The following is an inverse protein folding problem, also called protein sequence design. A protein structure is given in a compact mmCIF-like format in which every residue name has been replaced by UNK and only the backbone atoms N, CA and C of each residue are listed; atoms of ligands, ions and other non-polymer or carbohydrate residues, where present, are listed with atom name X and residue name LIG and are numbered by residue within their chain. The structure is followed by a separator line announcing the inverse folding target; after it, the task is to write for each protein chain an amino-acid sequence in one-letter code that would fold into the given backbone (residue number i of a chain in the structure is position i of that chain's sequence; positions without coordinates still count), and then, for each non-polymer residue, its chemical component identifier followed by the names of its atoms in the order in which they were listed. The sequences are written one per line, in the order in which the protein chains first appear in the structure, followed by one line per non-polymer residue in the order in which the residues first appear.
data_IF_861423586246
#
_entry.id   IF_861423586246
#
_cell.length_a   1.000
_cell.length_b   1.000
_cell.length_c   1.000
_cell.angle_alpha   90.00
_cell.angle_beta   90.00
_cell.angle_gamma   90.00
#
_symmetry.space_group_name_H-M   'P 1'
#
loop_
_entity.id
_entity.type
_entity.pdbx_description
1 polymer ?
#
# COMPACT_ATOMS: atom_id res chain seq x y z
N UNK A 1 52.36 10.20 42.42
CA UNK A 1 52.87 10.43 40.58
C UNK A 1 51.52 9.99 39.99
N UNK A 2 50.61 10.88 39.66
CA UNK A 2 50.78 11.51 38.28
C UNK A 2 50.63 10.07 37.50
N UNK A 3 49.22 10.77 36.11
CA UNK A 3 49.13 11.42 35.89
C UNK A 3 47.35 11.54 35.42
N UNK A 4 46.50 12.40 34.75
CA UNK A 4 45.53 12.78 34.15
C UNK A 4 45.88 12.51 32.86
N UNK A 5 44.97 11.68 31.63
CA UNK A 5 44.58 12.44 30.43
C UNK A 5 42.86 11.90 29.98
N UNK A 6 42.50 13.36 29.83
CA UNK A 6 41.26 13.69 29.23
C UNK A 6 41.34 13.28 27.87
N UNK A 7 40.50 12.64 26.75
CA UNK A 7 40.02 13.27 25.76
C UNK A 7 39.03 13.17 25.28
N UNK A 8 38.76 14.70 25.20
CA UNK A 8 37.51 15.13 24.54
C UNK A 8 37.13 14.99 23.39
N UNK A 9 35.90 14.04 23.58
CA UNK A 9 34.95 13.67 22.45
C UNK A 9 33.72 14.60 21.79
N UNK A 10 34.79 15.17 20.18
CA UNK A 10 33.88 16.26 19.55
C UNK A 10 32.34 15.44 19.31
N UNK A 11 31.25 16.06 20.27
CA UNK A 11 29.89 16.65 19.85
C UNK A 11 29.76 16.39 18.26
N UNK A 12 29.15 15.74 17.40
CA UNK A 12 28.67 15.91 16.18
C UNK A 12 27.40 17.05 16.37
N UNK A 13 27.76 17.95 16.04
CA UNK A 13 27.01 19.47 15.65
C UNK A 13 25.97 18.47 14.63
N UNK A 14 24.02 18.32 14.82
CA UNK A 14 23.22 18.73 13.47
C UNK A 14 23.35 17.10 13.16
N UNK A 15 22.23 16.33 14.09
CA UNK A 15 21.20 15.93 13.56
C UNK A 15 19.88 17.04 13.40
N UNK A 16 19.14 17.29 12.25
CA UNK A 16 18.08 17.77 12.43
C UNK A 16 16.98 16.97 12.10
N UNK A 17 16.21 17.10 13.72
CA UNK A 17 14.58 16.50 13.79
C UNK A 17 13.88 16.86 12.93
N UNK A 18 13.17 15.68 12.01
CA UNK A 18 12.15 16.10 10.80
C UNK A 18 11.21 16.70 11.76
N UNK A 19 10.83 17.88 11.53
CA UNK A 19 9.26 18.49 12.01
C UNK A 19 9.27 19.57 12.55
N UNK A 20 10.40 20.19 12.91
CA UNK A 20 9.97 21.38 13.60
C UNK A 20 10.46 22.39 12.19
N UNK A 21 9.28 23.61 12.27
CA UNK A 21 9.91 24.32 11.04
C UNK A 21 11.04 25.55 11.62
N UNK A 22 11.18 26.18 10.84
CA UNK A 22 12.24 27.40 10.95
C UNK A 22 11.66 28.61 11.81
N UNK A 23 11.78 29.18 12.22
CA UNK A 23 10.73 30.18 13.11
C UNK A 23 11.10 31.17 12.15
N UNK A 24 9.60 31.02 11.67
CA UNK A 24 9.29 32.21 10.39
C UNK A 24 8.39 31.65 9.29
N UNK A 25 8.37 30.34 8.81
CA UNK A 25 7.86 29.57 7.86
C UNK A 25 6.29 29.54 8.09
N UNK A 26 5.93 30.08 7.18
CA UNK A 26 4.30 29.95 7.18
C UNK A 26 4.00 28.60 6.99
N UNK A 27 3.24 27.36 7.67
CA UNK A 27 2.59 26.41 7.73
C UNK A 27 1.98 25.98 6.12
N UNK A 28 2.20 24.86 5.79
CA UNK A 28 1.28 24.62 4.55
C UNK A 28 0.12 25.25 4.48
N UNK A 29 -1.30 24.89 5.36
CA UNK A 29 -2.67 25.50 5.09
C UNK A 29 -2.12 27.13 5.67
N UNK A 30 -1.74 27.96 6.35
CA UNK A 30 -1.61 29.46 6.30
C UNK A 30 -1.18 29.92 5.04
N UNK A 31 -0.26 29.13 4.45
CA UNK A 31 -0.02 29.32 2.94
C UNK A 31 -0.85 29.52 1.77
N UNK A 32 -1.88 28.46 1.85
CA UNK A 32 -3.12 28.35 0.70
C UNK A 32 -4.06 29.58 1.67
N UNK A 33 -4.26 29.58 2.47
CA UNK A 33 -5.32 30.69 3.29
C UNK A 33 -4.60 32.15 2.84
N UNK A 34 -3.64 32.19 3.06
CA UNK A 34 -2.74 33.85 2.69
C UNK A 34 -3.48 34.24 1.15
N UNK A 35 -2.88 32.82 0.18
CA UNK A 35 -3.63 33.25 -1.50
C UNK A 35 -5.06 33.46 -1.09
N UNK A 36 -5.69 32.91 -0.52
CA UNK A 36 -7.43 32.66 -0.50
C UNK A 36 -7.72 34.28 0.00
N UNK A 37 -7.01 35.09 0.99
CA UNK A 37 -7.20 36.28 1.20
C UNK A 37 -6.64 37.55 0.62
N UNK A 38 -5.56 36.88 -0.84
CA UNK A 38 -5.30 37.97 -2.27
C UNK A 38 -6.07 37.45 -3.35
N UNK A 39 -6.80 36.92 -2.85
CA UNK A 39 -7.71 36.35 -4.62
C UNK A 39 -9.15 37.02 -3.76
N UNK A 40 -9.30 37.68 -2.63
CA UNK A 40 -10.64 38.70 -2.06
C UNK A 40 -10.41 39.85 -2.73
N UNK A 41 -9.26 39.77 -2.52
CA UNK A 41 -9.06 41.59 -3.59
C UNK A 41 -8.43 42.12 -4.37
N UNK A 42 -8.27 41.16 -5.41
CA UNK A 42 -7.02 41.43 -6.37
C UNK A 42 -7.99 41.10 -7.67
N UNK A 43 -7.73 42.27 -9.25
CA UNK A 43 -8.64 42.84 -9.90
C UNK A 43 -7.97 42.90 -10.96
N UNK A 44 -6.16 42.62 -11.35
CA UNK A 44 -5.81 42.41 -12.44
C UNK A 44 -5.97 40.46 -12.48
N UNK A 45 -5.83 41.02 -13.57
CA UNK A 45 -6.31 39.33 -13.89
C UNK A 45 -4.77 38.41 -14.53
N UNK A 46 -3.88 38.89 -14.36
CA UNK A 46 -2.34 38.23 -14.82
C UNK A 46 -1.69 37.75 -12.67
N UNK A 47 -2.04 38.70 -12.18
CA UNK A 47 -1.61 38.60 -11.00
C UNK A 47 -2.88 37.20 -10.47
N UNK A 48 -4.19 37.56 -10.72
CA UNK A 48 -5.27 36.04 -10.42
C UNK A 48 -4.58 34.97 -11.01
N UNK A 49 -4.50 34.91 -12.20
CA UNK A 49 -3.38 33.31 -12.82
C UNK A 49 -2.45 33.15 -12.07
N UNK A 50 -1.36 33.78 -11.24
CA UNK A 50 -0.31 33.87 -10.87
C UNK A 50 -0.76 33.27 -9.61
N UNK A 51 -1.37 33.87 -8.65
CA UNK A 51 -2.17 33.58 -7.09
C UNK A 51 -2.45 32.10 -7.16
N UNK A 52 -3.44 31.75 -8.24
CA UNK A 52 -4.32 30.11 -8.40
C UNK A 52 -3.35 29.19 -9.10
N UNK A 53 -2.32 30.05 -9.63
CA UNK A 53 -1.65 28.64 -10.13
C UNK A 53 -0.99 28.24 -9.03
N UNK A 54 -0.12 29.03 -8.23
CA UNK A 54 0.31 28.90 -6.82
C UNK A 54 -0.87 28.42 -5.45
N UNK A 55 -1.55 28.63 -5.89
CA UNK A 55 -2.56 28.01 -4.89
C UNK A 55 -2.99 26.19 -5.14
N UNK A 56 -2.84 26.20 -6.30
CA UNK A 56 -3.17 24.53 -7.07
C UNK A 56 -1.63 23.41 -6.88
N UNK A 57 -1.06 24.34 -6.94
CA UNK A 57 0.37 23.82 -6.43
C UNK A 57 0.33 23.45 -5.00
N UNK A 58 0.21 24.40 -3.90
CA UNK A 58 0.05 24.24 -2.62
C UNK A 58 -1.41 23.13 -1.76
N UNK A 59 -2.52 23.37 -2.71
CA UNK A 59 -3.24 22.78 -2.51
C UNK A 59 -3.12 21.39 -2.57
N UNK A 60 -2.59 20.67 -4.03
CA UNK A 60 -2.03 19.70 -4.14
C UNK A 60 -1.30 18.64 -3.49
N UNK A 61 -0.34 19.79 -2.63
CA UNK A 61 0.48 19.08 -1.45
C UNK A 61 -0.01 19.03 -0.21
N UNK A 62 -0.69 20.17 0.16
CA UNK A 62 -1.88 19.77 1.19
C UNK A 62 -3.12 18.67 1.09
N UNK A 63 -3.50 18.43 -0.13
CA UNK A 63 -4.37 17.32 -0.03
C UNK A 63 -3.57 15.98 0.49
N UNK A 64 -2.00 15.85 -0.37
CA UNK A 64 -1.31 14.97 0.16
C UNK A 64 -1.03 14.42 1.40
N UNK A 65 -0.91 15.28 2.37
CA UNK A 65 -0.09 15.65 3.63
C UNK A 65 -1.42 15.90 4.47
N UNK A 66 -2.56 16.62 4.41
CA UNK A 66 -3.50 17.25 5.29
C UNK A 66 -5.02 17.73 4.67
N UNK A 67 -4.71 16.29 4.40
CA UNK A 67 -6.44 15.89 3.32
C UNK A 67 -7.69 17.14 4.23
N UNK A 68 -7.98 16.63 5.49
CA UNK A 68 -9.12 17.69 6.38
C UNK A 68 -8.28 19.39 6.33
N UNK A 69 -7.42 19.62 6.38
CA UNK A 69 -7.16 21.12 6.10
C UNK A 69 -7.26 21.37 4.36
N UNK A 70 -7.26 20.38 3.74
CA UNK A 70 -7.26 20.79 2.20
C UNK A 70 -9.17 21.14 2.27
N UNK A 71 -9.87 20.56 2.28
CA UNK A 71 -10.81 19.91 2.56
C UNK A 71 -11.50 21.14 3.30
N UNK A 72 -11.17 22.04 4.37
CA UNK A 72 -11.42 23.06 4.80
C UNK A 72 -11.26 24.61 3.71
N UNK A 73 -10.01 24.67 3.23
CA UNK A 73 -9.43 25.32 2.37
C UNK A 73 -9.70 25.25 0.64
N UNK A 74 -10.97 24.51 0.45
CA UNK A 74 -11.62 24.47 -0.96
C UNK A 74 -11.98 26.44 -1.17
N UNK A 75 -11.95 27.00 -2.04
CA UNK A 75 -11.88 28.24 -2.62
C UNK A 75 -13.84 28.28 -2.53
N UNK A 76 -13.72 29.57 -1.82
CA UNK A 76 -15.00 29.85 -1.13
C UNK A 76 -15.69 29.98 -2.85
N UNK A 77 -16.94 29.59 -3.23
CA UNK A 77 -17.49 30.10 -4.22
C UNK A 77 -17.89 31.71 -4.53
N UNK A 78 -18.04 32.50 -3.44
CA UNK A 78 -17.95 33.99 -3.72
C UNK A 78 -16.68 34.49 -3.92
N UNK A 79 -15.66 33.82 -3.80
CA UNK A 79 -14.25 34.15 -4.49
C UNK A 79 -14.44 33.71 -6.07
N UNK A 80 -14.82 32.24 -6.49
CA UNK A 80 -15.14 31.73 -7.83
C UNK A 80 -15.57 33.06 -8.54
N UNK A 81 -16.84 33.32 -8.05
CA UNK A 81 -17.82 33.65 -9.01
C UNK A 81 -16.70 35.57 -9.15
N UNK A 82 -16.57 35.76 -8.23
CA UNK A 82 -15.83 37.17 -8.51
C UNK A 82 -14.42 37.13 -9.41
N UNK A 83 -13.78 36.12 -9.45
CA UNK A 83 -12.34 35.77 -10.45
C UNK A 83 -13.26 34.97 -11.83
N UNK A 84 -14.31 34.54 -12.18
CA UNK A 84 -14.70 34.35 -13.03
C UNK A 84 -15.41 35.76 -13.80
N UNK A 85 -15.96 36.40 -13.61
CA UNK A 85 -16.53 37.62 -13.35
C UNK A 85 -15.72 38.52 -14.31
N UNK A 86 -13.91 38.36 -12.95
CA UNK A 86 -13.22 39.42 -13.73
C UNK A 86 -12.50 38.60 -15.03
N UNK A 87 -12.35 36.91 -14.90
CA UNK A 87 -12.24 36.15 -16.42
C UNK A 87 -12.29 35.12 -16.32
N UNK A 88 -13.46 35.05 -17.31
CA UNK A 88 -13.65 33.56 -17.35
C UNK A 88 -13.36 32.38 -17.66
N UNK A 89 -11.76 32.92 -18.29
CA UNK A 89 -10.87 31.29 -18.77
C UNK A 89 -9.75 30.94 -17.49
N UNK A 90 -10.16 32.09 -16.31
CA UNK A 90 -9.63 31.36 -15.11
C UNK A 90 -10.20 30.27 -14.46
N UNK A 91 -11.38 29.48 -15.04
CA UNK A 91 -12.17 28.57 -14.71
C UNK A 91 -11.15 27.40 -13.94
N UNK A 92 -10.44 26.59 -15.07
CA UNK A 92 -9.22 25.70 -14.91
C UNK A 92 -8.34 25.81 -14.55
N UNK A 93 -7.95 27.03 -13.65
CA UNK A 93 -7.37 26.84 -12.44
C UNK A 93 -8.13 26.51 -10.67
N UNK A 94 -9.54 26.76 -10.93
CA UNK A 94 -10.01 25.97 -9.54
C UNK A 94 -9.68 24.37 -9.21
N UNK A 95 -9.74 24.16 -8.23
CA UNK A 95 -10.11 22.67 -8.04
C UNK A 95 -11.19 22.64 -8.27
N UNK A 96 -11.61 21.22 -8.89
CA UNK A 96 -13.22 20.26 -8.67
C UNK A 96 -13.63 20.27 -7.24
N UNK A 97 -14.53 20.86 -7.11
CA UNK A 97 -15.20 20.33 -6.27
C UNK A 97 -16.62 19.32 -6.66
N UNK A 98 -16.72 18.25 -5.76
CA UNK A 98 -18.00 17.20 -6.07
C UNK A 98 -17.47 15.69 -5.50
N UNK A 99 -18.92 15.07 -6.01
CA UNK A 99 -18.89 13.37 -5.56
C UNK A 99 -18.29 12.53 -6.69
N UNK A 100 -17.94 11.73 -6.63
CA UNK A 100 -16.91 10.47 -7.10
C UNK A 100 -17.48 9.12 -6.81
N UNK A 101 -17.89 8.31 -7.82
CA UNK A 101 -18.25 7.31 -7.47
C UNK A 101 -17.75 5.94 -8.48
N UNK A 102 -17.05 5.20 -8.07
CA UNK A 102 -16.23 4.39 -8.51
C UNK A 102 -15.46 2.87 -7.62
N UNK A 103 -15.39 2.08 -8.38
CA UNK A 103 -14.24 0.90 -7.73
C UNK A 103 -13.04 1.63 -6.91
N UNK A 104 -12.32 1.10 -5.86
CA UNK A 104 -12.02 1.23 -5.30
C UNK A 104 -10.28 0.44 -5.52
N UNK A 105 -9.41 1.09 -5.62
CA UNK A 105 -8.00 -0.04 -6.02
C UNK A 105 -7.66 1.07 -4.70
N UNK A 106 -6.55 -0.20 -4.00
CA UNK A 106 -6.30 -0.18 -2.48
C UNK A 106 -5.24 -1.19 -2.78
N UNK A 107 -4.04 0.12 -2.30
CA UNK A 107 -2.78 -1.23 -2.43
C UNK A 107 -1.84 -0.74 -1.00
N UNK A 108 -0.74 -1.93 -0.49
CA UNK A 108 -0.07 -1.60 0.58
C UNK A 108 1.52 -1.48 -0.03
N UNK A 109 1.78 -0.65 0.73
CA UNK A 109 3.36 -0.41 -0.20
C UNK A 109 4.46 -0.30 0.85
N UNK A 110 5.45 -1.54 0.74
CA UNK A 110 5.93 -1.93 1.71
C UNK A 110 7.55 -1.83 1.64
N UNK A 111 8.23 -1.11 2.61
CA UNK A 111 9.51 -0.86 2.53
C UNK A 111 9.79 -1.49 4.11
N UNK A 112 10.44 -2.78 4.22
CA UNK A 112 10.50 -3.37 5.20
C UNK A 112 12.15 -2.91 5.65
N UNK A 113 13.28 -2.45 5.07
CA UNK A 113 14.14 -1.86 5.39
C UNK A 113 14.32 -0.58 6.10
N UNK A 114 13.10 0.42 5.59
CA UNK A 114 13.03 1.86 6.46
C UNK A 114 12.10 1.22 7.86
N UNK A 115 11.24 0.30 7.64
CA UNK A 115 10.25 0.28 8.54
C UNK A 115 8.76 0.97 7.80
N UNK A 116 9.16 1.65 6.52
CA UNK A 116 7.98 2.25 6.30
C UNK A 116 6.99 1.40 5.97
N UNK A 117 5.35 1.71 6.08
CA UNK A 117 3.95 1.22 5.94
C UNK A 117 3.42 2.83 4.97
N UNK A 118 2.75 1.93 3.99
CA UNK A 118 1.57 2.80 3.37
C UNK A 118 0.52 2.30 2.61
N UNK A 119 -0.59 2.67 3.17
CA UNK A 119 -1.79 2.41 2.60
C UNK A 119 -1.99 3.29 1.30
N UNK A 120 -2.53 3.28 0.20
CA UNK A 120 -2.94 4.12 -0.98
C UNK A 120 -4.38 3.71 -1.35
N UNK A 121 -5.00 4.33 -1.57
CA UNK A 121 -6.33 4.38 -2.10
C UNK A 121 -6.35 5.12 -3.36
N UNK A 122 -7.23 4.55 -4.52
CA UNK A 122 -7.20 5.17 -5.75
C UNK A 122 -8.58 4.69 -6.70
N UNK A 123 -9.06 5.50 -7.42
CA UNK A 123 -10.32 4.52 -8.44
C UNK A 123 -9.86 5.14 -9.17
N UNK A 124 -10.59 4.81 -10.49
CA UNK A 124 -10.86 5.10 -11.91
C UNK A 124 -11.51 5.75 -12.54
N UNK A 125 -11.88 7.30 -12.15
CA UNK A 125 -13.21 7.74 -12.71
C UNK A 125 -12.87 8.37 -13.98
N UNK A 126 -13.47 8.36 -15.25
CA UNK A 126 -13.77 9.08 -16.26
C UNK A 126 -12.02 9.02 -16.85
N UNK A 127 -12.08 7.43 -16.62
CA UNK A 127 -10.38 7.05 -17.22
C UNK A 127 -9.34 8.16 -16.99
N UNK A 128 -9.30 8.51 -15.95
CA UNK A 128 -8.41 8.73 -14.88
C UNK A 128 -8.31 8.08 -13.34
N UNK A 129 -6.99 7.82 -13.36
CA UNK A 129 -6.60 6.82 -12.11
C UNK A 129 -6.47 8.12 -10.92
N UNK A 130 -7.44 8.31 -9.98
CA UNK A 130 -7.50 9.81 -8.92
C UNK A 130 -6.84 8.72 -7.71
N UNK A 131 -6.09 9.38 -6.92
CA UNK A 131 -5.64 9.02 -5.44
C UNK A 131 -6.69 9.96 -4.89
N UNK A 132 -6.98 9.11 -3.86
CA UNK A 132 -7.53 9.53 -2.64
C UNK A 132 -7.18 9.50 -1.55
N UNK A 133 -7.11 10.42 -0.71
CA UNK A 133 -6.78 11.45 0.59
C UNK A 133 -8.07 11.12 1.59
N UNK A 134 -8.17 10.16 2.65
CA UNK A 134 -9.06 10.29 3.29
C UNK A 134 -8.90 11.35 4.50
N UNK A 135 -9.87 12.34 4.61
CA UNK A 135 -10.10 12.83 5.75
C UNK A 135 -10.09 12.05 7.73
N UNK A 136 -10.73 11.13 6.91
CA UNK A 136 -10.95 10.15 8.57
C UNK A 136 -10.50 8.82 7.72
N UNK A 137 -9.66 7.79 8.48
CA UNK A 137 -9.49 6.28 8.41
C UNK A 137 -10.79 5.70 7.77
N UNK A 138 -10.69 5.76 6.14
CA UNK A 138 -11.80 4.43 5.86
C UNK A 138 -11.96 3.47 6.57
N UNK A 139 -12.92 2.56 6.28
CA UNK A 139 -13.36 1.13 6.70
C UNK A 139 -12.24 0.52 6.03
N UNK A 140 -12.07 -0.83 6.53
CA UNK A 140 -11.49 -2.05 6.03
C UNK A 140 -11.64 -1.89 4.65
N UNK A 141 -11.31 -1.42 3.35
CA UNK A 141 -11.90 -1.24 2.02
C UNK A 141 -10.87 -2.29 1.88
N UNK A 142 -10.86 -2.62 0.01
CA UNK A 142 -10.46 -4.11 -0.96
C UNK A 142 -10.82 -3.66 -1.90
N UNK A 143 -9.72 -3.83 -3.42
CA UNK A 143 -9.94 -3.99 -3.98
C UNK A 143 -11.48 -4.34 -4.60
N UNK A 144 -11.69 -3.80 -5.51
CA UNK A 144 -13.02 -3.99 -6.11
C UNK A 144 -14.57 -3.03 -5.42
N UNK A 145 -14.29 -2.92 -4.64
CA UNK A 145 -15.30 -2.24 -3.43
C UNK A 145 -15.55 -1.32 -3.85
N UNK A 146 -16.90 -0.57 -4.20
CA UNK A 146 -17.30 0.23 -5.16
C UNK A 146 -17.65 1.56 -4.01
N UNK A 147 -17.13 2.33 -3.89
CA UNK A 147 -16.80 3.56 -3.09
C UNK A 147 -17.47 4.87 -3.63
N UNK A 148 -18.31 5.82 -2.72
CA UNK A 148 -18.54 7.02 -2.94
C UNK A 148 -18.33 7.93 -2.44
N UNK A 149 -17.28 9.06 -2.65
CA UNK A 149 -16.35 9.85 -2.05
C UNK A 149 -16.51 11.37 -2.63
N UNK A 150 -17.02 12.27 -1.63
CA UNK A 150 -16.89 13.64 -1.64
C UNK A 150 -15.99 14.54 -1.21
N UNK A 151 -15.61 15.60 -1.90
CA UNK A 151 -14.35 15.86 -2.10
C UNK A 151 -14.04 17.36 -2.55
N UNK A 152 -12.17 17.52 -2.84
CA UNK A 152 -12.08 18.27 -3.35
C UNK A 152 -10.52 17.76 -4.32
N UNK A 153 -10.76 17.97 -6.14
CA UNK A 153 -9.47 17.50 -6.46
C UNK A 153 -8.78 18.35 -7.09
N UNK A 154 -6.93 17.89 -7.36
CA UNK A 154 -6.27 19.16 -7.90
C UNK A 154 -5.84 18.06 -8.87
N UNK A 155 -5.84 18.19 -10.13
CA UNK A 155 -4.98 17.30 -11.21
C UNK A 155 -5.55 15.64 -10.92
N UNK A 156 -4.88 14.83 -10.44
CA UNK A 156 -4.49 13.60 -9.99
C UNK A 156 -4.74 13.11 -8.68
N UNK A 157 -5.20 14.16 -7.85
CA UNK A 157 -5.23 14.27 -6.29
C UNK A 157 -6.49 14.44 -6.01
N UNK A 158 -7.34 13.76 -4.96
CA UNK A 158 -8.36 14.21 -3.82
C UNK A 158 -8.41 14.01 -2.51
N UNK A 159 -8.78 15.64 -2.14
CA UNK A 159 -9.19 15.26 -0.27
C UNK A 159 -10.42 14.65 -0.09
N UNK A 160 -11.09 13.73 0.45
CA UNK A 160 -12.24 13.02 0.51
C UNK A 160 -12.96 12.74 1.69
N UNK A 161 -14.02 12.78 1.80
CA UNK A 161 -14.59 11.94 2.84
C UNK A 161 -15.45 10.96 2.34
N UNK A 162 -15.64 9.62 3.00
CA UNK A 162 -16.32 8.61 2.19
C UNK A 162 -17.88 8.62 2.70
N UNK A 163 -18.77 9.04 1.18
CA UNK A 163 -20.01 8.90 1.15
C UNK A 163 -21.07 7.53 1.29
N UNK A 164 -20.33 6.55 0.89
CA UNK A 164 -20.95 5.20 1.08
C UNK A 164 -19.44 3.89 0.33
N UNK A 165 -20.21 3.10 0.97
CA UNK A 165 -19.51 1.56 0.56
C UNK A 165 -20.49 0.42 0.16
N UNK A 166 -20.36 -0.04 -1.53
CA UNK A 166 -21.11 -1.27 -1.51
C UNK A 166 -19.81 -2.40 -1.94
N UNK A 167 -19.82 -3.44 -0.64
CA UNK A 167 -18.19 -4.04 -0.89
C UNK A 167 -18.84 -5.22 -2.25
N UNK A 168 -17.72 -5.29 -2.50
CA UNK A 168 -17.92 -6.38 -4.00
C UNK A 168 -17.87 -7.44 -3.04
N UNK A 169 -18.66 -8.47 -4.31
CA UNK A 169 -18.87 -9.79 -4.22
C UNK A 169 -17.65 -10.52 -5.44
N UNK A 170 -17.72 -9.34 -6.34
CA UNK A 170 -16.14 -9.91 -6.89
C UNK A 170 -14.66 -10.65 -6.56
N UNK A 171 -14.53 -11.15 -5.55
CA UNK A 171 -13.53 -11.53 -4.93
C UNK A 171 -13.14 -12.46 -5.28
N UNK A 172 -11.38 -12.35 -5.11
CA UNK A 172 -10.85 -14.28 -5.65
C UNK A 172 -10.57 -14.85 -4.02
N UNK A 173 -11.09 -16.41 -4.09
CA UNK A 173 -10.90 -17.01 -3.09
C UNK A 173 -9.50 -16.88 -1.99
N UNK A 174 -9.94 -16.92 -1.13
CA UNK A 174 -8.71 -17.57 0.02
C UNK A 174 -8.48 -18.96 0.37
N UNK A 175 -9.35 -19.77 -0.49
CA UNK A 175 -9.41 -21.01 -0.09
C UNK A 175 -9.03 -21.75 -1.27
N UNK A 176 -8.54 -23.03 -0.98
CA UNK A 176 -7.74 -23.52 -2.53
C UNK A 176 -7.09 -23.64 -3.63
N UNK A 177 -6.80 -23.84 -4.63
CA UNK A 177 -5.59 -23.53 -5.45
C UNK A 177 -5.30 -21.95 -5.76
N UNK A 178 -4.48 -21.63 -5.78
CA UNK A 178 -4.58 -19.87 -5.94
C UNK A 178 -3.30 -20.02 -7.60
N UNK A 179 -4.09 -19.68 -8.26
CA UNK A 179 -3.31 -19.59 -9.79
C UNK A 179 -2.55 -18.30 -9.97
N UNK A 180 -1.53 -18.99 -9.94
CA UNK A 180 -0.30 -17.26 -9.99
C UNK A 180 0.35 -17.98 -11.29
N UNK A 181 0.62 -16.43 -12.17
CA UNK A 181 1.34 -16.28 -13.37
C UNK A 181 2.68 -15.67 -12.72
N UNK A 182 3.42 -15.86 -12.25
CA UNK A 182 4.98 -15.17 -11.79
C UNK A 182 5.66 -14.63 -13.12
N UNK A 183 5.49 -13.13 -13.76
CA UNK A 183 6.54 -12.63 -14.34
C UNK A 183 7.47 -11.88 -13.86
N UNK A 184 9.07 -12.59 -14.88
CA UNK A 184 10.31 -12.05 -14.53
C UNK A 184 10.28 -10.43 -15.55
N UNK A 185 10.26 -9.74 -15.37
CA UNK A 185 10.59 -8.36 -16.23
C UNK A 185 11.90 -7.63 -15.90
N UNK A 186 12.21 -7.18 -17.05
CA UNK A 186 13.53 -6.57 -17.43
C UNK A 186 13.20 -4.83 -17.88
N UNK A 187 13.54 -3.75 -17.65
CA UNK A 187 13.58 -2.97 -18.72
C UNK A 187 14.77 -2.22 -19.33
N UNK A 188 14.69 -1.31 -20.06
CA UNK A 188 15.59 -1.39 -21.15
C UNK A 188 17.37 -1.32 -20.55
N UNK A 189 16.86 -0.68 -19.61
CA UNK A 189 18.16 -0.08 -18.61
C UNK A 189 18.35 -0.46 -17.63
N UNK A 190 17.79 -1.98 -16.79
CA UNK A 190 18.24 -2.51 -15.99
C UNK A 190 17.20 -3.81 -15.96
N UNK A 191 18.53 -4.80 -15.64
CA UNK A 191 17.79 -6.50 -16.01
C UNK A 191 17.90 -7.00 -14.86
N UNK A 192 17.03 -8.34 -14.64
CA UNK A 192 17.15 -9.21 -13.31
C UNK A 192 18.56 -9.58 -13.18
N UNK A 193 18.80 -9.93 -12.03
CA UNK A 193 20.13 -10.27 -11.54
C UNK A 193 20.18 -11.97 -12.60
N UNK A 194 21.40 -12.00 -12.90
CA UNK A 194 21.32 -13.74 -13.65
C UNK A 194 21.27 -14.61 -12.46
N UNK A 195 21.32 -14.72 -11.40
CA UNK A 195 20.69 -15.47 -10.64
C UNK A 195 19.04 -15.59 -10.18
N UNK A 196 18.71 -15.18 -10.59
CA UNK A 196 16.88 -15.04 -10.90
C UNK A 196 16.66 -15.56 -11.99
N UNK A 197 16.88 -16.99 -12.12
CA UNK A 197 16.28 -17.74 -13.30
C UNK A 197 14.76 -18.28 -12.79
N UNK A 198 13.94 -18.46 -14.23
CA UNK A 198 12.67 -19.30 -14.44
C UNK A 198 12.31 -20.27 -12.99
N UNK A 199 13.70 -20.84 -13.01
CA UNK A 199 13.26 -22.14 -11.87
C UNK A 199 14.21 -21.98 -10.75
N UNK A 200 15.02 -20.93 -10.34
CA UNK A 200 15.20 -20.82 -8.99
C UNK A 200 13.43 -19.43 -8.63
N UNK A 201 12.92 -18.69 -9.42
CA UNK A 201 11.88 -18.18 -9.18
C UNK A 201 10.67 -19.17 -8.53
N UNK A 202 10.92 -20.17 -9.47
CA UNK A 202 9.59 -21.26 -9.61
C UNK A 202 10.15 -21.82 -8.21
N UNK A 203 11.07 -21.74 -7.58
CA UNK A 203 11.37 -22.70 -6.16
C UNK A 203 10.91 -21.80 -4.89
N UNK A 204 10.44 -20.48 -5.04
CA UNK A 204 10.27 -19.87 -4.43
C UNK A 204 8.64 -19.95 -4.08
N UNK A 205 8.52 -20.05 -5.01
CA UNK A 205 6.99 -19.52 -5.11
C UNK A 205 6.00 -21.06 -4.78
N UNK A 206 6.63 -22.16 -5.86
CA UNK A 206 5.80 -23.32 -5.95
C UNK A 206 6.96 -24.90 -5.45
N UNK A 207 7.88 -23.88 -5.27
CA UNK A 207 8.50 -25.78 -4.90
C UNK A 207 8.47 -26.21 -3.43
N UNK A 208 9.06 -27.67 -3.25
CA UNK A 208 8.42 -27.65 -1.70
C UNK A 208 10.40 -28.00 -1.29
N UNK A 209 11.07 -27.26 -1.81
CA UNK A 209 12.45 -27.40 -1.31
C UNK A 209 13.40 -26.31 -1.77
N UNK A 210 14.00 -25.88 -0.78
CA UNK A 210 13.56 -25.08 0.12
C UNK A 210 12.37 -24.43 0.72
N UNK A 211 11.79 -24.16 1.70
CA UNK A 211 10.39 -23.70 2.41
C UNK A 211 10.14 -22.70 0.79
N UNK A 212 8.71 -22.32 0.31
CA UNK A 212 8.13 -22.27 -0.78
C UNK A 212 6.51 -21.01 -0.06
N UNK A 213 6.21 -20.07 -0.87
CA UNK A 213 5.07 -19.58 -0.86
C UNK A 213 3.83 -20.66 -0.50
N UNK A 214 3.85 -21.44 -1.48
CA UNK A 214 3.03 -22.37 -1.87
C UNK A 214 2.44 -23.27 -0.55
N UNK A 215 3.96 -23.56 0.24
CA UNK A 215 4.31 -24.97 1.19
C UNK A 215 4.14 -24.15 2.44
N UNK A 216 4.41 -22.66 2.83
CA UNK A 216 3.81 -21.94 4.00
C UNK A 216 2.34 -21.60 4.26
N UNK A 217 1.92 -21.52 2.79
CA UNK A 217 -0.02 -21.44 3.08
C UNK A 217 -0.36 -22.80 3.16
N UNK A 218 0.20 -24.01 2.57
CA UNK A 218 -0.62 -24.77 2.50
C UNK A 218 -0.49 -25.45 4.48
N UNK A 219 1.04 -25.56 5.17
CA UNK A 219 1.17 -25.50 6.40
C UNK A 219 0.24 -24.37 7.20
N UNK A 220 0.36 -23.36 7.00
CA UNK A 220 -0.26 -22.64 7.82
C UNK A 220 -2.34 -22.33 7.83
N UNK A 221 -2.67 -22.73 6.33
CA UNK A 221 -3.51 -22.88 6.10
C UNK A 221 -4.70 -24.38 6.56
N UNK A 222 -3.89 -25.04 7.63
CA UNK A 222 -4.04 -26.76 7.42
C UNK A 222 -4.23 -27.14 6.38
N UNK A 223 -4.01 -27.15 4.97
CA UNK A 223 -3.91 -27.85 3.58
C UNK A 223 -5.60 -26.57 2.63
N UNK A 224 -5.85 -25.73 3.48
CA UNK A 224 -6.82 -25.21 2.60
C UNK A 224 -6.83 -24.67 1.66
N UNK A 225 -5.36 -23.99 2.20
CA UNK A 225 -5.26 -22.89 0.62
C UNK A 225 -3.45 -23.19 0.37
N UNK A 226 -3.45 -23.11 -0.89
CA UNK A 226 -1.80 -23.51 -1.43
C UNK A 226 -1.82 -22.61 -2.99
N UNK A 227 -0.32 -22.73 -3.40
CA UNK A 227 -0.50 -21.78 -4.42
C UNK A 227 0.02 -22.83 -5.62
N UNK A 228 -0.24 -22.56 -7.09
CA UNK A 228 0.18 -22.88 -8.38
C UNK A 228 -0.13 -22.53 -9.77
N UNK A 229 1.51 -22.52 -10.53
CA UNK A 229 1.09 -21.60 -12.05
C UNK A 229 2.22 -22.49 -12.14
N UNK A 230 2.80 -20.70 -12.90
CA UNK A 230 4.28 -20.67 -13.71
C UNK A 230 4.73 -19.70 -13.55
N UNK A 231 6.31 -19.52 -13.89
CA UNK A 231 7.14 -18.27 -13.99
C UNK A 231 7.39 -18.31 -15.87
N UNK A 232 7.45 -17.06 -15.59
CA UNK A 232 7.58 -16.16 -17.83
C UNK A 232 8.15 -15.44 -17.23
N UNK A 233 8.78 -15.46 -19.14
CA UNK A 233 10.15 -14.65 -19.11
C UNK A 233 11.19 -14.63 -18.95
N UNK A 234 12.30 -14.01 -18.86
CA UNK A 234 12.31 -12.37 -18.77
C UNK A 234 11.58 -11.84 -19.93
N UNK A 235 10.54 -10.93 -19.78
CA UNK A 235 9.86 -9.83 -20.14
C UNK A 235 10.71 -8.53 -20.52
N UNK A 236 11.30 -7.81 -21.55
CA UNK A 236 11.74 -6.61 -21.40
C UNK A 236 11.08 -5.29 -21.90
N UNK A 237 10.55 -4.68 -20.51
CA UNK A 237 9.42 -3.70 -20.89
C UNK A 237 9.77 -2.55 -21.85
N UNK A 238 9.01 -1.69 -22.87
CA UNK A 238 8.89 -1.12 -23.76
C UNK A 238 9.81 0.56 -23.03
N UNK A 239 9.93 0.41 -21.96
CA UNK A 239 10.85 1.52 -21.18
C UNK A 239 11.00 1.37 -19.70
N UNK A 240 11.79 2.46 -19.32
CA UNK A 240 12.28 2.53 -17.31
C UNK A 240 11.05 2.69 -16.78
N UNK A 241 11.01 2.15 -15.57
CA UNK A 241 9.94 2.72 -14.77
C UNK A 241 10.55 2.96 -13.24
N UNK A 242 10.03 3.58 -12.30
CA UNK A 242 10.12 4.08 -11.07
C UNK A 242 9.18 2.97 -9.82
N UNK A 243 9.69 2.81 -9.08
CA UNK A 243 9.04 2.46 -7.69
C UNK A 243 7.23 3.44 -7.78
N UNK A 244 7.42 4.35 -8.24
CA UNK A 244 6.22 5.11 -7.78
C UNK A 244 4.75 4.85 -9.35
N UNK A 245 5.27 4.34 -10.07
CA UNK A 245 4.28 4.14 -11.25
C UNK A 245 3.86 2.28 -11.28
N UNK A 246 3.49 1.87 -10.46
CA UNK A 246 2.62 0.45 -10.38
C UNK A 246 1.65 0.31 -11.02
N UNK A 247 0.78 0.99 -11.28
CA UNK A 247 -0.30 0.80 -12.57
C UNK A 247 0.28 0.61 -13.86
N UNK A 248 1.38 1.65 -14.07
CA UNK A 248 2.30 1.28 -15.66
C UNK A 248 2.74 0.21 -15.32
N UNK A 249 3.39 -0.22 -14.36
CA UNK A 249 4.43 -1.32 -14.56
C UNK A 249 3.43 -2.19 -14.87
N UNK A 250 2.51 -2.84 -14.36
CA UNK A 250 1.22 -3.88 -14.28
C UNK A 250 0.80 -3.86 -15.42
N UNK A 251 0.34 -2.86 -16.25
CA UNK A 251 -0.20 -2.66 -17.30
C UNK A 251 0.83 -2.70 -18.37
N UNK A 252 2.41 -2.48 -18.67
CA UNK A 252 3.31 -2.77 -19.55
C UNK A 252 3.46 -4.25 -19.54
N UNK A 253 3.55 -4.78 -18.31
CA UNK A 253 3.46 -6.61 -17.96
C UNK A 253 3.16 -7.19 -18.37
N UNK A 254 1.37 -7.07 -18.27
CA UNK A 254 0.55 -7.88 -18.56
C UNK A 254 1.17 -7.34 -20.65
N UNK A 255 0.61 -6.44 -20.96
CA UNK A 255 0.76 -6.33 -22.65
C UNK A 255 2.19 -7.08 -22.93
N UNK A 256 3.46 -6.60 -22.22
CA UNK A 256 4.45 -7.50 -22.63
C UNK A 256 4.32 -9.58 -22.55
N UNK A 257 3.80 -9.59 -21.60
CA UNK A 257 3.66 -11.07 -21.58
C UNK A 257 2.51 -11.79 -22.35
N UNK A 258 1.66 -11.40 -22.67
CA UNK A 258 0.16 -11.09 -23.52
C UNK A 258 0.64 -12.41 -24.60
N UNK A 259 1.12 -12.55 -25.03
CA UNK A 259 0.95 -13.18 -25.89
C UNK A 259 1.75 -14.59 -25.67
N UNK A 260 2.34 -14.92 -24.45
CA UNK A 260 2.74 -15.85 -23.90
C UNK A 260 2.10 -16.59 -23.05
N UNK A 261 1.13 -15.70 -22.25
CA UNK A 261 0.19 -16.24 -20.96
C UNK A 261 -0.92 -15.93 -21.06
N UNK A 262 -1.95 -17.01 -21.20
CA UNK A 262 -3.42 -16.69 -21.04
C UNK A 262 -4.21 -15.91 -19.30
N UNK A 263 -4.14 -14.82 -19.30
CA UNK A 263 -3.98 -14.13 -17.93
C UNK A 263 -5.44 -14.60 -17.39
N UNK A 264 -6.13 -15.11 -18.61
CA UNK A 264 -8.31 -15.42 -17.58
C UNK A 264 -7.85 -17.07 -16.89
N UNK A 265 -6.39 -17.65 -16.79
CA UNK A 265 -6.15 -18.62 -16.25
C UNK A 265 -5.46 -18.38 -14.65
N UNK A 266 -5.11 -17.35 -14.52
CA UNK A 266 -4.95 -16.86 -13.22
C UNK A 266 -5.33 -16.41 -12.55
N UNK A 267 -5.81 -16.05 -11.01
CA UNK A 267 -6.24 -15.41 -10.30
C UNK A 267 -5.16 -14.30 -8.91
N UNK A 268 -3.78 -14.29 -9.44
CA UNK A 268 -3.04 -13.89 -8.81
C UNK A 268 -1.63 -13.57 -9.82
N UNK A 269 -1.46 -12.22 -9.77
CA UNK A 269 -0.60 -11.80 -10.43
C UNK A 269 1.15 -11.57 -9.71
N UNK A 270 2.18 -12.18 -10.01
CA UNK A 270 3.43 -11.53 -9.47
C UNK A 270 4.40 -10.95 -10.42
N UNK A 271 4.87 -9.47 -10.19
CA UNK A 271 5.72 -8.95 -11.00
C UNK A 271 6.97 -8.90 -10.43
N UNK A 272 7.98 -9.69 -10.99
CA UNK A 272 9.50 -9.52 -10.20
C UNK A 272 9.87 -8.36 -11.08
N UNK A 273 10.09 -7.51 -10.74
CA UNK A 273 10.98 -6.17 -11.20
C UNK A 273 12.60 -6.01 -10.74
N UNK A 274 13.20 -5.12 -11.78
CA UNK A 274 14.88 -4.91 -11.64
C UNK A 274 14.93 -3.73 -11.18
N UNK A 275 13.94 -3.74 -9.94
CA UNK A 275 14.31 -2.42 -9.33
C UNK A 275 14.49 -2.69 -7.38
N UNK A 276 14.94 -2.07 -6.83
CA UNK A 276 14.63 -2.26 -5.85
C UNK A 276 13.90 -1.08 -4.71
N UNK A 277 12.47 -2.02 -4.61
CA UNK A 277 11.16 -1.62 -4.27
C UNK A 277 10.66 -1.64 -2.89
N UNK A 278 11.24 -2.42 -2.45
CA UNK A 278 10.60 -3.45 -1.56
C UNK A 278 9.17 -4.04 -2.09
N UNK A 279 8.35 -4.17 -1.68
CA UNK A 279 6.98 -4.84 -1.64
C UNK A 279 6.02 -3.93 -2.16
N UNK A 280 5.05 -4.41 -2.66
CA UNK A 280 3.70 -3.97 -3.09
C UNK A 280 2.96 -5.04 -3.68
N UNK A 281 1.42 -5.03 -2.76
CA UNK A 281 0.42 -6.05 -2.89
C UNK A 281 -1.09 -5.16 -3.14
N UNK A 282 -1.92 -5.56 -4.15
CA UNK A 282 -3.56 -4.72 -3.81
C UNK A 282 -3.85 -5.68 -2.91
N UNK A 283 -4.96 -5.26 -2.15
CA UNK A 283 -5.83 -5.50 -0.95
C UNK A 283 -7.03 -6.23 -1.58
N UNK A 284 -6.92 -7.40 -2.06
CA UNK A 284 -7.92 -8.47 -2.63
C UNK A 284 -7.43 -8.37 -4.21
N UNK A 285 -8.62 -8.51 -4.89
CA UNK A 285 -8.82 -8.90 -6.70
C UNK A 285 -9.42 -7.70 -6.89
N UNK A 286 -9.21 -7.15 -8.22
CA UNK A 286 -9.96 -6.53 -9.56
C UNK A 286 -9.95 -6.73 -10.64
N UNK A 287 -10.96 -6.28 -11.44
CA UNK A 287 -10.71 -6.54 -12.89
C UNK A 287 -9.48 -6.04 -13.50
N UNK A 288 -9.13 -6.48 -14.20
CA UNK A 288 -7.99 -6.08 -15.25
C UNK A 288 -8.34 -6.91 -16.44
N UNK A 289 -7.20 -6.10 -17.59
CA UNK A 289 -7.78 -6.43 -18.76
C UNK A 289 -6.68 -7.04 -19.71
N UNK A 290 -6.61 -7.91 -20.34
CA UNK A 290 -5.76 -8.49 -21.15
C UNK A 290 -6.14 -8.08 -22.96
N UNK A 291 -5.72 -8.21 -24.14
CA UNK A 291 -5.94 -8.81 -25.10
C UNK A 291 -6.68 -9.96 -24.92
N UNK A 292 -6.95 -10.28 -24.50
CA UNK A 292 -7.50 -11.86 -24.45
C UNK A 292 -9.24 -11.59 -23.87
N UNK A 293 -8.84 -10.33 -23.46
CA UNK A 293 -10.42 -10.05 -23.06
C UNK A 293 -9.81 -9.94 -20.48
N UNK A 294 -11.20 -9.37 -20.14
CA UNK A 294 -11.04 -8.83 -18.69
C UNK A 294 -10.81 -10.35 -17.94
N UNK A 295 -10.16 -10.41 -16.69
CA UNK A 295 -10.13 -11.53 -15.78
C UNK A 295 -9.93 -10.67 -14.50
N UNK A 296 -10.43 -11.25 -13.46
CA UNK A 296 -10.15 -10.46 -12.21
C UNK A 296 -8.94 -11.35 -11.50
N UNK A 297 -7.82 -10.73 -10.74
CA UNK A 297 -6.74 -11.11 -10.04
C UNK A 297 -6.44 -9.91 -9.13
N UNK A 298 -5.55 -10.58 -8.11
CA UNK A 298 -5.04 -9.55 -7.46
C UNK A 298 -3.53 -9.42 -8.21
N UNK A 299 -2.87 -8.41 -7.54
CA UNK A 299 -1.46 -8.33 -8.41
C UNK A 299 -0.34 -7.89 -6.80
N UNK A 300 0.57 -8.84 -7.26
CA UNK A 300 2.14 -8.07 -6.17
C UNK A 300 3.29 -7.67 -7.06
N UNK A 301 3.78 -6.79 -6.74
CA UNK A 301 5.69 -6.70 -7.09
C UNK A 301 6.15 -7.40 -6.25
N UNK A 302 7.26 -7.70 -6.47
CA UNK A 302 8.58 -8.27 -5.75
C UNK A 302 9.93 -7.37 -6.07
N UNK A 303 10.37 -6.81 -5.95
CA UNK A 303 11.79 -6.17 -6.22
C UNK A 303 12.85 -6.77 -5.64
N UNK A 304 13.90 -6.56 -6.79
CA UNK A 304 14.92 -7.47 -6.88
C UNK A 304 16.07 -7.49 -4.88
N UNK A 305 15.47 -6.85 -4.39
CA UNK A 305 16.06 -6.59 -2.95
C UNK A 305 15.52 -7.42 -1.97
N UNK A 306 14.53 -8.08 -2.31
CA UNK A 306 13.75 -9.23 -1.70
C UNK A 306 14.87 -10.35 -2.17
N UNK A 307 15.34 -10.48 -2.98
CA UNK A 307 15.88 -11.76 -3.31
C UNK A 307 17.23 -11.91 -2.95
N UNK A 308 17.84 -11.13 -2.04
CA UNK A 308 19.44 -11.46 -1.56
C UNK A 308 19.18 -12.98 -0.75
N UNK A 309 18.23 -13.47 -0.08
CA UNK A 309 18.10 -14.98 0.22
C UNK A 309 16.70 -15.59 -0.07
N UNK A 310 16.80 -17.21 -0.20
CA UNK A 310 15.57 -17.73 -0.47
C UNK A 310 14.34 -17.09 0.68
N UNK A 311 14.98 -17.66 1.49
CA UNK A 311 13.95 -16.84 2.61
C UNK A 311 13.22 -15.79 2.88
N UNK A 312 14.11 -14.76 2.56
CA UNK A 312 13.64 -13.19 2.27
C UNK A 312 12.55 -13.46 1.64
N UNK A 313 13.26 -13.67 0.51
CA UNK A 313 11.85 -13.75 -0.92
C UNK A 313 10.90 -14.62 -0.73
N UNK A 314 10.46 -15.93 -0.02
CA UNK A 314 9.66 -16.22 0.54
C UNK A 314 8.93 -15.53 1.59
N UNK A 315 9.18 -15.12 2.21
CA UNK A 315 8.80 -13.96 3.21
C UNK A 315 8.01 -12.99 2.57
N UNK A 316 8.69 -12.15 2.12
CA UNK A 316 8.22 -11.20 0.41
C UNK A 316 6.83 -11.91 0.21
N UNK A 317 7.25 -12.77 -0.56
CA UNK A 317 5.71 -13.64 -1.29
C UNK A 317 4.99 -13.80 -0.43
N UNK A 318 5.00 -13.95 0.36
CA UNK A 318 3.98 -14.60 1.73
C UNK A 318 3.34 -13.80 2.07
N UNK A 319 4.08 -12.55 1.84
CA UNK A 319 3.49 -11.18 2.87
C UNK A 319 2.43 -10.50 1.68
N UNK A 320 3.39 -10.02 0.50
CA UNK A 320 2.27 -9.64 -0.59
C UNK A 320 1.37 -10.29 -0.94
N UNK A 321 1.44 -11.81 -0.76
CA UNK A 321 0.38 -12.78 -1.29
C UNK A 321 -0.65 -12.66 0.06
N UNK A 322 -0.09 -12.13 1.13
CA UNK A 322 -1.15 -11.96 2.23
C UNK A 322 -2.11 -10.81 2.09
N UNK A 323 -1.66 -9.58 1.29
CA UNK A 323 -2.49 -8.63 1.08
C UNK A 323 -3.47 -8.32 0.21
N UNK A 324 -3.16 -9.89 -0.77
CA UNK A 324 -4.08 -10.04 -2.22
C UNK A 324 -4.96 -11.49 -2.00
N UNK A 325 -5.27 -11.22 -0.54
CA UNK A 325 -6.12 -12.48 0.19
C UNK A 325 -6.82 -11.26 0.96
N UNK A 326 -6.54 -10.23 0.51
CA UNK A 326 -7.06 -8.68 2.09
C UNK A 326 -6.72 -8.51 3.21
N UNK A 327 -5.24 -8.96 3.95
CA UNK A 327 -5.05 -9.13 4.83
C UNK A 327 -4.02 -7.46 5.15
N UNK A 328 -4.20 -6.85 6.07
CA UNK A 328 -3.62 -5.76 6.45
C UNK A 328 -2.64 -6.27 7.37
N UNK A 329 -1.36 -5.31 7.84
CA UNK A 329 -0.60 -5.82 8.03
C UNK A 329 -0.97 -6.32 9.94
N UNK A 330 0.19 -7.15 10.51
CA UNK A 330 0.06 -7.24 11.98
C UNK A 330 0.75 -6.44 12.59
N UNK A 331 0.30 -5.84 13.41
CA UNK A 331 1.40 -4.82 14.15
C UNK A 331 1.13 -4.86 15.83
N UNK A 332 1.92 -4.32 17.04
CA UNK A 332 2.03 -4.53 18.24
C UNK A 332 1.14 -3.10 18.57
N UNK A 333 0.74 -2.96 19.65
CA UNK A 333 -0.08 -2.19 20.42
C UNK A 333 0.53 -2.37 21.83
N UNK A 334 1.60 -1.89 22.67
CA UNK A 334 1.97 -1.62 23.51
C UNK A 334 1.09 -0.33 24.59
N UNK A 335 1.19 -0.98 26.05
CA UNK A 335 0.87 0.08 26.72
C UNK A 335 1.90 0.38 27.95
N UNK A 336 2.89 0.44 27.95
CA UNK A 336 3.98 0.94 28.80
C UNK A 336 4.25 -0.64 29.33
N UNK A 337 4.37 -0.87 31.10
CA UNK A 337 4.54 -1.87 31.38
C UNK A 337 3.08 -3.25 31.71
N UNK A 338 2.40 -2.68 30.66
CA UNK A 338 1.23 -3.61 30.68
C UNK A 338 0.49 -4.82 29.73
N UNK A 339 0.53 -5.69 29.45
CA UNK A 339 0.00 -6.39 28.70
C UNK A 339 -0.98 -5.96 27.61
N UNK A 340 -1.80 -5.83 28.16
CA UNK A 340 -3.16 -5.36 28.21
C UNK A 340 -3.64 -3.75 28.53
N UNK A 341 -4.78 -3.40 28.25
CA UNK A 341 -5.37 -1.67 28.93
C UNK A 341 -6.37 -2.35 28.62
N UNK A 342 -7.50 -0.64 29.13
CA UNK A 342 -8.76 -0.73 28.69
C UNK A 342 -9.25 -0.58 27.67
N UNK A 343 -10.47 -0.64 27.26
CA UNK A 343 -10.81 -1.03 26.15
C UNK A 343 -11.00 0.51 25.90
N UNK A 344 -9.89 1.03 24.57
CA UNK A 344 -9.85 2.10 24.00
C UNK A 344 -8.64 3.43 24.51
N UNK A 345 -8.19 2.80 25.09
CA UNK A 345 -6.94 3.48 25.48
C UNK A 345 -6.20 3.44 24.50
N UNK A 346 -5.07 4.66 24.10
CA UNK A 346 -4.08 5.08 23.65
C UNK A 346 -2.56 4.06 23.80
N UNK A 347 -2.37 3.39 23.03
CA UNK A 347 -1.15 2.70 22.87
C UNK A 347 -0.12 2.74 22.02
N UNK A 348 0.81 3.13 22.48
CA UNK A 348 2.24 2.78 21.24
C UNK A 348 2.05 2.14 20.48
N UNK A 349 1.80 2.49 19.22
CA UNK A 349 1.75 1.57 17.72
C UNK A 349 3.16 1.26 17.10
N UNK A 350 3.67 -0.08 16.67
CA UNK A 350 4.18 -0.50 15.89
C UNK A 350 3.84 -1.43 14.63
N UNK A 351 4.13 -0.44 13.75
CA UNK A 351 3.57 -1.17 12.58
C UNK A 351 3.79 -2.56 12.16
N UNK A 352 5.23 -2.66 12.38
CA UNK A 352 5.78 -4.24 11.92
C UNK A 352 6.28 -4.86 12.97
N UNK A 353 5.56 -4.08 14.64
CA UNK A 353 6.35 -5.06 15.95
C UNK A 353 6.25 -6.54 15.62
N UNK A 354 4.70 -7.13 15.12
CA UNK A 354 4.38 -8.51 15.20
C UNK A 354 5.70 -9.60 14.55
N UNK A 355 6.87 -9.67 14.94
CA UNK A 355 8.19 -10.20 14.43
C UNK A 355 7.17 -11.96 14.03
N UNK A 356 6.31 -12.15 14.73
CA UNK A 356 6.67 -14.03 14.77
C UNK A 356 5.15 -13.93 13.32
N UNK A 357 4.53 -13.33 12.86
CA UNK A 357 3.47 -13.18 11.70
C UNK A 357 4.17 -12.73 10.42
N UNK A 358 4.19 -13.63 9.40
CA UNK A 358 4.40 -12.58 8.37
C UNK A 358 3.47 -11.61 7.51
N UNK A 359 2.57 -11.36 8.22
CA UNK A 359 2.39 -9.90 7.92
C UNK A 359 2.44 -8.70 8.96
N UNK A 360 3.71 -9.09 10.17
CA UNK A 360 4.31 -7.88 10.44
C UNK A 360 6.15 -7.68 9.45
N UNK A 361 7.01 -7.45 10.05
CA UNK A 361 8.47 -7.15 9.71
C UNK A 361 8.66 -9.07 9.57
N UNK A 362 9.10 -8.79 7.84
CA UNK A 362 10.52 -9.62 7.45
C UNK A 362 11.38 -9.69 8.22
N UNK A 363 11.48 -10.59 9.26
CA UNK A 363 12.52 -10.30 10.92
C UNK A 363 13.44 -11.21 10.51
N UNK A 364 14.91 -10.81 10.46
CA UNK A 364 16.05 -11.74 10.36
C UNK A 364 15.89 -12.24 12.59
N UNK A 365 16.24 -13.38 12.77
CA UNK A 365 16.83 -13.36 13.73
C UNK A 365 17.81 -14.38 13.72
N UNK A 366 19.30 -14.35 14.64
CA UNK A 366 20.38 -14.96 14.58
C UNK A 366 20.70 -15.50 12.97
N UNK A 367 21.18 -14.23 11.87
CA UNK A 367 21.08 -15.26 10.74
C UNK A 367 20.13 -15.45 9.66
N UNK A 368 18.97 -16.13 10.44
CA UNK A 368 17.54 -16.67 9.45
C UNK A 368 16.64 -15.74 9.67
N UNK A 369 15.85 -15.92 8.26
CA UNK A 369 14.61 -15.36 8.69
C UNK A 369 13.73 -15.68 9.27
N UNK A 370 12.71 -15.12 10.08
CA UNK A 370 11.52 -15.73 10.98
C UNK A 370 10.52 -15.87 9.59
N UNK A 371 10.24 -17.06 9.30
CA UNK A 371 8.88 -17.14 8.91
C UNK A 371 7.83 -17.82 9.17
N UNK A 372 7.13 -16.60 10.63
CA UNK A 372 6.16 -17.62 10.79
C UNK A 372 4.87 -17.67 10.43
N UNK A 373 3.95 -18.00 10.92
CA UNK A 373 2.19 -18.34 10.25
C UNK A 373 1.86 -16.94 10.53
N UNK A 374 0.44 -16.68 10.00
CA UNK A 374 -0.40 -15.49 9.97
C UNK A 374 -0.96 -15.82 11.42
N UNK A 375 -1.11 -14.39 12.11
CA UNK A 375 -1.64 -14.43 13.34
C UNK A 375 -2.88 -14.74 13.39
N UNK A 376 -3.61 -15.17 14.34
CA UNK A 376 -4.99 -15.74 14.68
C UNK A 376 -5.92 -14.94 14.33
N UNK A 377 -5.90 -13.47 14.40
CA UNK A 377 -6.95 -12.98 13.57
C UNK A 377 -7.57 -13.08 12.06
N UNK A 378 -6.05 -12.79 11.23
CA UNK A 378 -5.63 -13.05 9.80
C UNK A 378 -6.17 -14.68 9.48
N UNK A 379 -5.82 -15.52 10.48
CA UNK A 379 -6.23 -17.21 10.05
C UNK A 379 -7.78 -17.20 9.74
N UNK A 380 -8.11 -16.27 10.80
CA UNK A 380 -10.28 -16.38 10.94
C UNK A 380 -10.96 -15.40 10.32
N UNK A 381 -9.80 -14.62 9.44
CA UNK A 381 -10.60 -13.81 8.24
C UNK A 381 -10.29 -14.14 7.23
N UNK A 382 -9.28 -15.31 6.82
CA UNK A 382 -9.46 -15.76 5.47
C UNK A 382 -9.78 -17.34 5.45
N UNK A 383 -10.84 -17.70 6.47
CA UNK A 383 -11.82 -19.01 6.80
C UNK A 383 -10.83 -20.11 6.79
N UNK A 384 -9.53 -19.80 7.54
CA UNK A 384 -8.29 -21.24 7.59
C UNK A 384 -8.86 -21.70 8.64
N UNK A 385 -9.35 -21.14 9.60
CA UNK A 385 -10.22 -22.07 10.76
C UNK A 385 -10.99 -22.98 10.56
N UNK A 386 -11.20 -24.02 11.15
CA UNK A 386 -12.36 -24.82 11.55
C UNK A 386 -13.20 -24.47 12.14
N UNK A 387 -14.58 -24.54 11.70
CA UNK A 387 -15.37 -23.96 12.84
C UNK A 387 -15.18 -25.09 14.18
N UNK A 388 -15.19 -24.27 14.81
CA UNK A 388 -14.84 -25.00 16.38
C UNK A 388 -13.06 -24.73 17.13
N UNK A 389 -12.08 -23.82 16.18
CA UNK A 389 -10.56 -23.33 16.40
C UNK A 389 -10.83 -21.50 17.03
N UNK A 390 -12.28 -21.46 17.22
CA UNK A 390 -12.45 -20.45 17.42
C UNK A 390 -13.57 -20.50 18.82
N UNK A 391 -13.58 -20.20 19.34
CA UNK A 391 -14.11 -20.24 20.51
C UNK A 391 -14.93 -18.66 21.50
N UNK A 392 -16.37 -18.34 21.05
CA UNK A 392 -16.76 -17.13 22.09
C UNK A 392 -16.79 -17.42 23.39
N UNK A 393 -15.78 -16.74 24.53
CA UNK A 393 -16.37 -16.35 26.05
C UNK A 393 -17.25 -15.57 26.17
N UNK A 394 -18.37 -16.08 26.94
CA UNK A 394 -19.28 -15.14 27.09
C UNK A 394 -19.47 -14.95 28.82
N UNK A 395 -19.08 -16.05 29.66
CA UNK A 395 -18.75 -16.50 30.88
C UNK A 395 -17.80 -16.61 31.86
N UNK A 396 -17.17 -16.17 32.94
CA UNK A 396 -16.10 -16.54 33.49
C UNK A 396 -16.03 -17.72 33.59
N UNK A 397 -14.29 -17.76 33.44
CA UNK A 397 -13.75 -19.39 33.59
C UNK A 397 -12.41 -19.58 32.99
N UNK A 398 -11.75 -20.64 33.22
CA UNK A 398 -10.58 -21.04 32.52
C UNK A 398 -10.72 -21.95 31.41
N UNK A 399 -9.76 -21.34 30.45
CA UNK A 399 -9.83 -22.02 29.33
C UNK A 399 -8.60 -22.08 28.56
N UNK A 400 -8.57 -23.27 27.72
CA UNK A 400 -6.69 -23.53 27.46
C UNK A 400 -7.21 -23.21 25.66
N UNK A 401 -5.78 -22.48 25.86
CA UNK A 401 -5.24 -22.23 23.91
C UNK A 401 -5.10 -23.13 23.77
N UNK A 402 -4.72 -23.82 22.84
CA UNK A 402 -3.93 -24.97 22.04
C UNK A 402 -3.07 -23.98 20.98
N UNK A 403 -1.45 -24.20 20.72
CA UNK A 403 -0.95 -23.78 19.81
C UNK A 403 -1.54 -23.90 18.37
N UNK A 404 -1.36 -22.89 17.55
CA UNK A 404 -2.33 -22.87 16.33
C UNK A 404 -1.53 -23.66 15.36
N UNK A 405 -0.53 -23.70 15.28
CA UNK A 405 0.47 -24.28 14.44
C UNK A 405 0.16 -26.09 14.10
N UNK A 406 -0.88 -26.33 15.22
CA UNK A 406 -0.77 -27.83 15.20
C UNK A 406 -2.34 -28.02 15.30
N UNK A 407 -3.31 -27.30 15.51
CA UNK A 407 -4.59 -27.51 15.66
C UNK A 407 -5.59 -27.73 13.89
N UNK A 408 -6.12 -28.71 13.26
CA UNK A 408 -7.13 -28.97 12.48
C UNK A 408 -8.07 -28.60 13.02
#
# INVERSE_FOLDING_TARGET
MKALAGVFSLLPLWAAEPGRPFPGAISPPEAVAAIHSALETEADESAAVRLLRERRARLKELIATQPAAALELRLPERIRERLLRLSPTIRDLFEEQGEWEDEAEVIEEDDFARGISRTRYRMNTGGRNLALHFVEPPPALKCGDRIRVQGVRVDDQAAVQLAGVQVSAAGCSTLGDQKTAVLLLNFPSASLPPALTPSSVYSIFFGSTPRSQSDHWRESSYGRTWSSGAVFGPFTLSQNYSCGQDTQIRDAAIAAADSAVDFRLYTRLVLVLPLACGGLGTVGCRTLTSADGSFTASTIWVGTDAFNTSDLAVCMAVHEGGHNFGLRHASTLAFSSAPLSSLGAVGSHDEYGDYFSLMGACFNYGGSQLLGHYAAPHKQMLGWFAPGNVATVQTGGSYTIQPFENTT
#
